data_IF_689560670637
#
_entry.id   IF_689560670637
#
_cell.length_a   1.000
_cell.length_b   1.000
_cell.length_c   1.000
_cell.angle_alpha   90.00
_cell.angle_beta   90.00
_cell.angle_gamma   90.00
#
_symmetry.space_group_name_H-M   'P 1'
#
loop_
_entity.id
_entity.type
_entity.pdbx_description
1 polymer ?
#
# COMPACT_ATOMS: atom_id res chain seq x y z
N UNK A 1 1.52 -5.69 20.34
CA UNK A 1 1.30 -4.54 21.17
C UNK A 1 0.19 -3.81 19.40
N UNK A 2 -1.00 -3.19 20.55
CA UNK A 2 -1.99 -2.83 19.63
C UNK A 2 -1.99 -1.91 18.15
N UNK A 3 -0.91 -1.23 18.82
CA UNK A 3 -0.56 -0.56 17.25
C UNK A 3 -0.11 -1.57 16.27
N UNK A 4 0.59 -2.48 16.51
CA UNK A 4 1.14 -3.25 15.43
C UNK A 4 -0.64 -3.55 15.31
N UNK A 5 -1.23 -4.62 15.61
CA UNK A 5 -2.27 -4.98 15.19
C UNK A 5 -3.39 -3.98 14.35
N UNK A 6 -3.37 -3.11 14.86
CA UNK A 6 -4.37 -2.02 14.48
C UNK A 6 -3.64 -1.92 12.56
N UNK A 7 -2.20 -1.47 12.59
CA UNK A 7 -1.81 -1.65 11.22
C UNK A 7 -1.89 -2.60 10.36
N UNK A 8 -1.44 -3.82 10.76
CA UNK A 8 -1.74 -4.85 10.20
C UNK A 8 -3.13 -5.21 9.74
N UNK A 9 -4.15 -5.46 10.72
CA UNK A 9 -5.59 -5.88 10.35
C UNK A 9 -6.36 -4.76 9.57
N UNK A 10 -6.25 -3.57 9.59
CA UNK A 10 -6.76 -2.42 8.72
C UNK A 10 -6.33 -2.94 7.56
N UNK A 11 -7.58 -3.43 6.87
CA UNK A 11 -7.69 -3.78 5.53
C UNK A 11 -7.80 -2.44 4.61
N UNK A 12 -8.35 -1.68 5.22
CA UNK A 12 -8.23 -0.49 4.38
C UNK A 12 -7.33 0.00 3.45
N UNK A 13 -6.17 -0.36 3.41
CA UNK A 13 -4.96 0.33 2.31
C UNK A 13 -4.82 -0.70 1.51
N UNK A 14 -5.06 -2.21 1.31
CA UNK A 14 -5.15 -2.91 0.16
C UNK A 14 -6.50 -3.02 -0.54
N UNK A 15 -7.53 -2.14 0.23
CA UNK A 15 -8.60 -2.39 -0.32
C UNK A 15 -9.02 -1.38 -1.37
N UNK A 16 -8.31 0.16 -0.60
CA UNK A 16 -8.25 1.18 -1.57
C UNK A 16 -7.28 1.04 -2.54
N UNK A 17 -6.26 0.62 -2.64
CA UNK A 17 -5.64 0.36 -3.87
C UNK A 17 -6.45 -0.51 -4.71
N UNK A 18 -6.54 -1.49 -4.26
CA UNK A 18 -7.39 -2.62 -5.36
C UNK A 18 -8.92 -2.10 -5.62
N UNK A 19 -9.57 -0.71 -4.74
CA UNK A 19 -10.87 -0.03 -5.55
C UNK A 19 -9.98 0.91 -6.86
N UNK A 20 -8.79 1.71 -6.59
CA UNK A 20 -8.00 2.19 -7.75
C UNK A 20 -8.03 1.49 -9.03
N UNK A 21 -7.36 0.79 -8.57
CA UNK A 21 -6.87 -0.42 -9.92
C UNK A 21 -8.06 -0.94 -10.61
N UNK A 22 -9.05 -1.60 -9.87
CA UNK A 22 -10.43 -2.18 -10.17
C UNK A 22 -11.28 -1.04 -11.21
N UNK A 23 -10.94 0.12 -10.57
CA UNK A 23 -11.60 1.39 -11.51
C UNK A 23 -11.06 1.87 -12.43
N UNK A 24 -9.76 1.85 -12.61
CA UNK A 24 -8.92 1.95 -13.89
C UNK A 24 -9.10 1.50 -15.00
N UNK A 25 -8.89 -0.01 -14.37
CA UNK A 25 -9.44 -1.43 -15.47
C UNK A 25 -10.68 -0.98 -16.02
N UNK A 26 -11.96 -0.69 -15.05
CA UNK A 26 -13.25 -1.04 -15.64
C UNK A 26 -13.08 0.66 -16.69
N UNK A 27 -12.45 1.56 -16.17
CA UNK A 27 -12.66 2.59 -16.94
C UNK A 27 -11.75 2.57 -18.89
N UNK A 28 -11.17 1.50 -18.55
CA UNK A 28 -9.99 1.60 -20.00
C UNK A 28 -11.23 0.27 -20.94
N UNK A 29 -11.30 -0.97 -20.23
CA UNK A 29 -12.73 -1.70 -20.90
C UNK A 29 -11.98 -3.02 -21.78
N UNK A 30 -11.66 -2.99 -22.95
CA UNK A 30 -10.93 -4.03 -23.40
C UNK A 30 -9.08 -3.42 -23.70
N UNK A 31 -8.35 -4.55 -23.77
CA UNK A 31 -6.71 -4.33 -23.48
C UNK A 31 -6.55 -4.69 -24.72
N UNK A 32 -5.37 -4.16 -25.59
CA UNK A 32 -4.73 -5.19 -27.27
C UNK A 32 -3.67 -5.48 -26.64
N UNK A 33 -3.27 -5.83 -26.08
CA UNK A 33 -2.89 -7.20 -24.98
C UNK A 33 -2.27 -6.99 -23.86
N UNK A 34 -1.42 -8.11 -22.79
CA UNK A 34 -1.12 -7.85 -21.99
C UNK A 34 -0.01 -6.86 -21.08
N UNK A 35 0.66 -6.38 -21.64
CA UNK A 35 1.82 -5.19 -21.93
C UNK A 35 1.11 -4.46 -21.76
N UNK A 36 -0.20 -3.85 -22.34
CA UNK A 36 -0.68 -2.81 -22.24
C UNK A 36 -1.46 -2.35 -21.07
N UNK A 37 -2.32 -3.47 -20.15
CA UNK A 37 -2.76 -3.92 -18.99
C UNK A 37 -1.17 -3.29 -18.13
N UNK A 38 -0.73 -4.20 -18.33
CA UNK A 38 0.35 -3.97 -17.28
C UNK A 38 0.81 -2.52 -17.38
N UNK A 39 1.32 -1.72 -18.38
CA UNK A 39 1.62 -0.52 -18.51
C UNK A 39 0.46 0.61 -17.65
N UNK A 40 -0.82 0.05 -17.66
CA UNK A 40 -2.06 1.15 -17.68
C UNK A 40 -1.32 0.60 -15.62
N UNK A 41 -1.50 -0.40 -15.26
CA UNK A 41 -1.59 -0.59 -13.89
C UNK A 41 -0.51 0.09 -13.07
N UNK A 42 1.07 -0.05 -13.83
CA UNK A 42 1.80 0.76 -13.55
C UNK A 42 1.81 2.09 -13.02
N UNK A 43 0.99 2.99 -13.86
CA UNK A 43 1.11 4.13 -13.94
C UNK A 43 0.25 4.70 -13.14
N UNK A 44 -1.26 3.65 -12.44
CA UNK A 44 -1.78 3.82 -11.54
C UNK A 44 -0.95 3.57 -10.31
N UNK A 45 -0.41 2.20 -9.77
CA UNK A 45 0.39 2.21 -9.09
C UNK A 45 1.68 3.74 -8.83
N UNK A 46 1.92 3.55 -9.49
CA UNK A 46 2.92 4.97 -9.49
C UNK A 46 2.31 6.48 -9.12
N UNK A 47 1.04 6.64 -9.70
CA UNK A 47 0.35 7.99 -9.29
C UNK A 47 -0.18 7.85 -7.71
N UNK A 48 -1.07 6.41 -7.37
CA UNK A 48 -1.33 5.68 -5.75
C UNK A 48 -0.47 5.99 -5.28
N UNK A 49 1.56 5.98 -5.44
CA UNK A 49 2.48 5.95 -4.80
C UNK A 49 2.90 7.71 -4.21
N UNK A 50 3.01 8.32 -5.38
CA UNK A 50 2.84 10.12 -5.36
C UNK A 50 1.61 10.95 -4.17
N UNK A 51 0.83 10.11 -4.34
CA UNK A 51 -0.71 10.36 -3.51
C UNK A 51 -0.04 10.32 -1.59
N UNK A 52 0.74 9.02 -1.51
CA UNK A 52 0.77 8.22 -0.21
C UNK A 52 2.00 8.90 0.56
N UNK A 53 1.52 9.71 0.84
CA UNK A 53 2.39 11.12 1.86
C UNK A 53 2.24 10.75 3.07
N UNK A 54 1.56 10.26 4.07
CA UNK A 54 1.50 10.72 5.63
C UNK A 54 1.08 9.07 5.79
N UNK A 55 2.18 8.30 6.84
CA UNK A 55 1.95 6.67 7.47
C UNK A 55 0.80 7.13 8.14
N UNK A 56 0.50 5.95 8.75
CA UNK A 56 -0.77 5.88 9.34
C UNK A 56 -0.54 6.24 11.04
N UNK A 57 -1.77 6.53 11.54
CA UNK A 57 -1.21 7.09 12.61
C UNK A 57 -0.86 6.36 13.82
N UNK A 58 -0.65 5.09 14.23
CA UNK A 58 -0.53 3.82 14.50
C UNK A 58 0.76 3.80 14.27
N UNK A 59 1.65 4.43 13.14
CA UNK A 59 2.72 3.66 13.10
C UNK A 59 4.26 4.08 13.55
N UNK A 60 3.98 5.54 14.20
CA UNK A 60 4.83 6.20 15.28
C UNK A 60 5.34 4.83 16.74
N UNK A 61 3.76 4.65 17.10
CA UNK A 61 3.87 3.71 18.39
C UNK A 61 4.27 2.06 17.97
N UNK A 62 3.93 1.32 16.51
CA UNK A 62 4.76 0.33 15.67
C UNK A 62 5.98 0.54 15.81
N UNK A 63 6.69 1.32 15.38
CA UNK A 63 7.96 1.60 14.96
C UNK A 63 9.00 1.00 16.03
N UNK A 64 8.50 2.03 17.45
CA UNK A 64 9.09 1.92 18.92
C UNK A 64 9.01 0.51 19.17
N UNK A 65 7.91 -0.38 18.72
CA UNK A 65 7.70 -1.79 19.04
C UNK A 65 8.28 -2.67 18.40
N UNK A 66 8.86 -2.31 17.42
CA UNK A 66 9.30 -3.00 16.32
C UNK A 66 10.93 -2.59 16.50
N UNK A 67 11.39 -1.79 17.38
CA UNK A 67 12.76 -1.38 17.65
C UNK A 67 12.92 -2.07 18.77
N UNK A 68 12.24 -2.02 19.51
CA UNK A 68 12.44 -3.19 20.93
C UNK A 68 12.45 -4.82 20.69
N UNK A 69 11.63 -5.29 19.80
CA UNK A 69 11.48 -6.86 19.49
C UNK A 69 12.39 -6.87 18.35
N UNK A 70 12.94 -6.32 17.26
CA UNK A 70 13.82 -6.63 16.50
C UNK A 70 14.78 -5.71 16.32
N UNK A 71 15.57 -5.27 17.67
CA UNK A 71 16.54 -4.31 17.19
C UNK A 71 17.84 -4.26 16.29
N UNK A 72 18.61 -5.66 16.63
CA UNK A 72 19.54 -6.28 15.60
C UNK A 72 19.33 -5.61 14.36
N UNK A 73 17.97 -6.05 13.76
CA UNK A 73 17.23 -6.02 12.17
C UNK A 73 16.99 -5.02 12.09
N UNK A 74 16.88 -4.16 13.18
CA UNK A 74 15.36 -2.81 13.00
C UNK A 74 16.79 -1.84 12.97
N UNK A 75 18.05 -1.51 13.64
CA UNK A 75 19.15 -0.63 13.10
C UNK A 75 20.25 -1.06 12.47
N UNK A 76 20.61 -2.08 11.89
CA UNK A 76 20.92 -2.21 11.46
C UNK A 76 20.91 -2.52 9.74
#
# INVERSE_FOLDING_TARGET
PEGVRRIIYTTNAIEALNSKLRRAVRSRGHFPGDEAAMKLLYLVLNNAAEQWKRAPREWVEAKTQFAVIFGERFFN
#
